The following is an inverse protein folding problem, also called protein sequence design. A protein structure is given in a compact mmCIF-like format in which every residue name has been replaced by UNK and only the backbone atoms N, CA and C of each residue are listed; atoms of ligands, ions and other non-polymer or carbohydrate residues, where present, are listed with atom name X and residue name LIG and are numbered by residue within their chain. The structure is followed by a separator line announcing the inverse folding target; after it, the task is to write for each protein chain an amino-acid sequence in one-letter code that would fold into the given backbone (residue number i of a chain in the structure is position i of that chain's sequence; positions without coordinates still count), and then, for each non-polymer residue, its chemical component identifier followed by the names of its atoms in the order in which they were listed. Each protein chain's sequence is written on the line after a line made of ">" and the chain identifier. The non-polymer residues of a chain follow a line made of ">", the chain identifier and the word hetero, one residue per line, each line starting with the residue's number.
data_IF_945426251629
#
_entry.id   IF_945426251629
#
_cell.length_a   1.000
_cell.length_b   1.000
_cell.length_c   1.000
_cell.angle_alpha   90.00
_cell.angle_beta   90.00
_cell.angle_gamma   90.00
#
_symmetry.space_group_name_H-M   'P 1'
#
loop_
_entity.id
_entity.type
_entity.pdbx_description
1 polymer ?
#
# COMPACT_ATOMS: atom_id res chain seq x y z
N UNK A 1 13.78 -15.20 24.30
CA UNK A 1 13.68 -13.56 24.14
C UNK A 1 14.39 -12.89 22.69
N UNK A 2 15.03 -13.08 22.08
CA UNK A 2 15.76 -13.07 20.78
C UNK A 2 14.66 -12.79 19.43
N UNK A 3 13.96 -13.99 19.76
CA UNK A 3 12.93 -13.99 18.90
C UNK A 3 11.86 -13.31 18.39
N UNK A 4 11.43 -12.76 19.87
CA UNK A 4 10.31 -11.98 19.77
C UNK A 4 10.65 -10.63 19.92
N UNK A 5 12.00 -10.11 19.88
CA UNK A 5 12.68 -9.48 19.52
C UNK A 5 12.57 -8.39 17.90
N UNK A 6 13.11 -9.58 16.96
CA UNK A 6 13.06 -9.98 15.73
C UNK A 6 12.06 -9.70 14.91
N UNK A 7 10.85 -10.56 15.45
CA UNK A 7 9.55 -10.54 15.16
C UNK A 7 8.84 -8.76 15.26
N UNK A 8 9.49 -8.16 16.38
CA UNK A 8 8.68 -6.71 16.71
C UNK A 8 9.45 -5.36 15.91
N UNK A 9 10.75 -6.08 15.19
CA UNK A 9 11.41 -5.07 14.64
C UNK A 9 10.50 -5.30 12.76
N UNK A 10 10.16 -6.46 12.60
CA UNK A 10 9.65 -6.40 11.58
C UNK A 10 8.15 -6.02 10.93
N UNK A 11 7.77 -5.70 12.14
CA UNK A 11 6.27 -4.71 12.87
C UNK A 11 6.81 -2.84 12.48
N UNK A 12 8.19 -2.79 12.55
CA UNK A 12 8.07 -1.24 11.78
C UNK A 12 8.28 -0.40 10.89
N UNK A 13 7.12 -0.07 10.29
CA UNK A 13 7.08 0.63 9.24
C UNK A 13 8.10 1.91 8.72
N UNK A 14 8.71 2.22 9.88
CA UNK A 14 10.33 3.21 8.93
C UNK A 14 11.32 2.29 9.10
N UNK A 15 11.58 1.44 9.59
CA UNK A 15 12.64 0.54 9.19
C UNK A 15 12.54 -0.14 7.58
N UNK A 16 11.04 -0.76 7.37
CA UNK A 16 11.09 -1.20 5.83
C UNK A 16 11.30 -0.06 4.90
N UNK A 17 10.56 1.67 5.32
CA UNK A 17 10.88 2.56 4.14
C UNK A 17 12.33 2.72 4.27
N UNK A 18 13.03 2.65 5.13
CA UNK A 18 14.43 2.91 5.47
C UNK A 18 15.13 2.15 4.45
N UNK A 19 14.88 0.94 4.47
CA UNK A 19 15.63 -0.48 3.84
C UNK A 19 15.20 -0.44 2.28
N UNK A 20 13.72 0.08 1.82
CA UNK A 20 13.45 0.26 0.42
C UNK A 20 14.04 1.28 0.09
N UNK A 21 14.57 2.75 0.64
CA UNK A 21 15.00 3.89 0.66
C UNK A 21 16.78 3.59 -0.01
N UNK A 22 17.13 2.56 0.48
CA UNK A 22 18.93 2.21 0.61
C UNK A 22 18.48 1.15 -0.83
N UNK A 23 17.81 0.66 -1.36
CA UNK A 23 17.84 0.09 -2.67
C UNK A 23 17.95 1.06 -3.85
N UNK A 24 18.61 0.65 -4.78
CA UNK A 24 19.09 1.80 -6.28
C UNK A 24 17.71 1.24 -7.32
N UNK A 25 17.32 -0.16 -7.45
CA UNK A 25 16.16 0.02 -8.33
C UNK A 25 14.97 -0.50 -7.81
N UNK A 26 14.35 0.30 -8.45
CA UNK A 26 12.75 0.59 -8.55
C UNK A 26 12.10 -0.84 -7.97
N UNK A 27 12.51 -1.95 -9.07
CA UNK A 27 12.13 -3.39 -8.39
C UNK A 27 12.86 -3.98 -7.22
N UNK A 28 13.60 -3.75 -6.84
CA UNK A 28 14.17 -4.09 -5.46
C UNK A 28 13.35 -3.48 -4.65
N UNK A 29 13.47 -1.78 -4.37
CA UNK A 29 12.51 -0.86 -3.73
C UNK A 29 10.93 -1.75 -3.34
N UNK A 30 10.16 -2.37 -4.45
CA UNK A 30 8.93 -2.77 -5.07
C UNK A 30 8.98 -4.45 -4.35
N UNK A 31 10.24 -5.10 -4.12
CA UNK A 31 10.17 -5.70 -3.58
C UNK A 31 10.16 -5.91 -1.81
N UNK A 32 11.05 -5.35 -1.02
CA UNK A 32 10.61 -4.13 0.01
C UNK A 32 9.29 -3.78 0.62
N UNK A 33 9.12 -3.31 -0.33
CA UNK A 33 7.71 -2.63 -0.28
C UNK A 33 6.69 -3.84 0.10
N UNK A 34 6.22 -4.60 -1.11
CA UNK A 34 5.46 -5.89 -0.92
C UNK A 34 5.77 -7.27 0.27
N UNK A 35 7.10 -7.14 1.07
CA UNK A 35 7.52 -8.09 2.24
C UNK A 35 7.20 -7.06 3.29
N UNK A 36 7.37 -6.05 3.40
CA UNK A 36 6.70 -5.11 4.59
C UNK A 36 5.27 -5.12 4.45
N UNK A 37 4.54 -5.09 3.58
CA UNK A 37 2.85 -5.28 3.82
C UNK A 37 2.55 -6.62 3.77
N UNK A 38 3.35 -7.61 3.83
CA UNK A 38 2.96 -9.06 4.04
C UNK A 38 3.24 -9.01 5.58
N UNK A 39 3.88 -7.88 6.20
CA UNK A 39 3.80 -8.19 7.57
C UNK A 39 3.57 -6.70 8.40
N UNK A 40 2.76 -5.68 7.75
CA UNK A 40 2.22 -4.76 8.28
C UNK A 40 1.06 -4.19 6.91
N UNK A 41 0.05 -5.27 6.83
CA UNK A 41 -0.95 -4.84 5.90
C UNK A 41 -1.94 -3.17 5.99
N UNK A 42 -1.75 -2.87 7.55
CA UNK A 42 -2.72 -1.77 7.82
C UNK A 42 -2.18 -0.96 7.76
N UNK A 43 -0.63 -0.71 6.86
CA UNK A 43 0.09 0.85 6.70
C UNK A 43 -0.34 1.68 5.57
N UNK A 44 -1.02 2.86 5.65
CA UNK A 44 -1.19 3.68 4.54
C UNK A 44 -0.17 4.27 3.99
N UNK A 45 0.72 4.39 4.93
CA UNK A 45 2.69 4.95 4.26
C UNK A 45 3.19 4.14 3.35
N UNK A 46 2.57 2.37 3.51
CA UNK A 46 3.62 1.39 2.95
C UNK A 46 2.35 0.82 1.68
N UNK A 47 1.19 1.33 1.67
CA UNK A 47 0.32 1.32 0.70
C UNK A 47 0.92 2.77 -0.46
N UNK A 48 0.57 3.45 0.07
CA UNK A 48 1.16 4.92 -0.45
C UNK A 48 2.89 4.79 -1.45
N UNK A 49 3.39 4.24 -0.59
CA UNK A 49 4.63 4.33 -1.02
C UNK A 49 4.92 3.44 -2.16
N UNK A 50 4.22 2.04 -2.12
CA UNK A 50 4.02 0.77 -3.34
C UNK A 50 3.22 1.47 -4.62
N UNK A 51 1.96 1.92 -4.37
CA UNK A 51 1.26 3.12 -5.63
C UNK A 51 2.45 3.87 -6.47
N UNK A 52 2.89 5.04 -5.50
CA UNK A 52 4.17 5.80 -6.27
C UNK A 52 5.18 5.13 -7.07
N UNK A 53 5.11 3.64 -6.68
CA UNK A 53 6.49 3.08 -7.68
C UNK A 53 5.79 2.81 -8.89
N UNK A 54 4.58 2.14 -9.24
CA UNK A 54 4.39 1.87 -10.21
C UNK A 54 4.24 2.47 -11.56
N UNK A 55 4.59 2.34 -12.45
CA UNK A 55 4.99 2.98 -13.60
C UNK A 55 3.84 4.08 -14.51
N UNK A 56 2.44 2.75 -13.78
CA UNK A 56 1.17 3.84 -14.84
C UNK A 56 0.03 3.57 -14.07
N UNK A 57 -1.03 4.18 -14.15
CA UNK A 57 -2.11 4.45 -13.56
C UNK A 57 -2.74 3.26 -13.56
N UNK A 58 -2.65 2.09 -14.47
CA UNK A 58 -3.17 0.71 -14.61
C UNK A 58 -2.69 -0.48 -13.31
N UNK A 59 -1.12 0.02 -13.51
CA UNK A 59 -0.55 -0.57 -12.50
C UNK A 59 -0.54 -0.33 -11.01
N UNK A 60 -0.64 1.29 -11.04
CA UNK A 60 -1.35 1.90 -9.55
C UNK A 60 -2.56 1.25 -8.56
N UNK A 61 -3.59 0.89 -9.87
CA UNK A 61 -4.76 0.74 -9.25
C UNK A 61 -5.16 -1.01 -8.74
N UNK A 62 -3.88 -1.87 -8.80
CA UNK A 62 -4.02 -3.08 -8.54
C UNK A 62 -3.15 -3.26 -7.21
N UNK A 63 -2.01 -2.43 -6.74
CA UNK A 63 -2.10 -2.54 -5.33
C UNK A 63 -2.98 -1.51 -4.41
N UNK A 64 -3.96 -0.22 -5.30
CA UNK A 64 -4.52 0.66 -4.28
C UNK A 64 -5.94 0.28 -3.63
N UNK A 65 -6.23 -0.91 -5.08
CA UNK A 65 -7.53 -1.63 -5.03
C UNK A 65 -7.15 -2.77 -3.31
N UNK A 66 -6.37 -3.81 -3.37
CA UNK A 66 -6.02 -4.20 -2.39
C UNK A 66 -5.94 -3.04 -1.16
N UNK A 67 -5.21 -2.01 -0.75
CA UNK A 67 -4.72 -1.43 0.14
C UNK A 67 -6.42 -1.16 0.52
N UNK A 68 -7.62 -0.98 0.11
CA UNK A 68 -9.16 -0.45 0.41
C UNK A 68 -9.37 -1.61 1.44
N UNK A 69 -8.81 -2.73 0.85
CA UNK A 69 -9.66 -4.01 1.10
C UNK A 69 -9.22 -4.18 2.57
N UNK A 70 -8.02 -3.72 2.96
CA UNK A 70 -6.82 -4.15 4.64
C UNK A 70 -7.29 -2.64 5.30
N UNK A 71 -7.34 -1.66 4.75
CA UNK A 71 -7.79 -0.44 5.63
C UNK A 71 -9.12 0.52 5.22
N UNK A 72 -10.26 -0.42 4.96
CA UNK A 72 -11.53 0.27 4.41
C UNK A 72 -12.14 1.77 5.42
N UNK A 73 -11.30 1.84 6.37
CA UNK A 73 -11.59 3.09 6.93
C UNK A 73 -10.73 4.28 6.22
N UNK A 74 -9.92 4.21 5.41
CA UNK A 74 -8.80 5.44 4.92
C UNK A 74 -10.03 5.84 3.62
N UNK A 75 -10.21 7.40 3.62
CA UNK A 75 -10.74 7.64 2.63
C UNK A 75 -9.83 8.18 1.50
N UNK A 76 -8.58 8.48 2.15
CA UNK A 76 -7.39 9.11 1.40
C UNK A 76 -7.38 7.52 0.02
N UNK A 77 -7.25 6.55 0.81
CA UNK A 77 -6.96 5.69 -0.16
C UNK A 77 -8.03 5.17 -1.31
N UNK A 78 -9.40 5.63 -0.65
CA UNK A 78 -10.85 5.26 -1.49
C UNK A 78 -10.47 6.12 -2.43
N UNK A 79 -10.31 7.64 -2.22
CA UNK A 79 -10.55 8.62 -3.25
C UNK A 79 -9.21 8.93 -3.94
N UNK A 80 -8.12 8.16 -3.74
CA UNK A 80 -7.20 7.52 -4.63
C UNK A 80 -7.53 6.83 -5.78
N UNK A 81 -7.88 6.13 -5.53
CA UNK A 81 -8.41 4.81 -6.14
C UNK A 81 -9.63 5.38 -6.85
N UNK A 82 -10.69 5.85 -6.53
CA UNK A 82 -11.55 6.67 -7.21
C UNK A 82 -10.71 7.76 -8.89
N UNK A 83 -9.55 8.01 -8.73
CA UNK A 83 -9.00 8.88 -9.37
C UNK A 83 -8.42 7.95 -10.02
N UNK A 84 -8.35 7.16 -9.81
CA UNK A 84 -7.38 6.22 -11.10
C UNK A 84 -8.41 5.37 -12.29
N UNK A 85 -9.90 5.72 -11.88
CA UNK A 85 -10.52 5.25 -12.43
C UNK A 85 -11.63 6.05 -13.66
N UNK A 86 -12.18 5.58 -14.83
CA UNK A 86 -13.41 6.07 -15.40
C UNK A 86 -14.37 6.35 -14.61
N UNK A 87 -15.00 7.67 -14.75
CA UNK A 87 -16.30 8.13 -13.88
C UNK A 87 -16.89 7.24 -13.56
N UNK A 88 -17.61 6.25 -14.41
CA UNK A 88 -18.59 5.21 -13.94
C UNK A 88 -18.09 4.29 -12.99
N UNK A 89 -16.91 4.10 -13.19
CA UNK A 89 -16.41 3.07 -11.70
C UNK A 89 -16.11 3.63 -10.77
N UNK A 90 -15.60 4.81 -11.03
CA UNK A 90 -15.52 5.80 -9.81
C UNK A 90 -16.24 5.56 -8.92
N UNK A 91 -17.96 5.56 -9.55
CA UNK A 91 -19.19 5.88 -8.78
C UNK A 91 -19.01 4.35 -7.81
N UNK A 92 -19.01 3.59 -8.88
CA UNK A 92 -19.05 2.19 -7.84
C UNK A 92 -18.12 1.81 -6.80
N UNK A 93 -16.76 2.44 -6.85
CA UNK A 93 -15.46 2.56 -5.87
C UNK A 93 -16.21 3.35 -4.41
N UNK A 94 -16.60 4.26 -4.93
CA UNK A 94 -17.10 5.24 -4.16
C UNK A 94 -18.11 4.73 -3.22
N UNK A 95 -18.70 3.91 -3.89
CA UNK A 95 -19.74 3.28 -3.06
C UNK A 95 -19.79 2.46 -2.72
N UNK A 96 -18.84 1.77 -2.46
CA UNK A 96 -17.95 0.65 -2.16
C UNK A 96 -17.64 1.25 -0.85
N UNK A 97 -16.78 1.86 -0.46
CA UNK A 97 -16.27 2.98 0.17
C UNK A 97 -17.30 3.42 1.51
N UNK A 98 -18.39 3.70 1.06
CA UNK A 98 -19.51 4.22 1.86
C UNK A 98 -20.50 2.77 2.43
N UNK A 99 -20.05 1.78 1.98
CA UNK A 99 -20.64 0.32 2.77
C UNK A 99 -19.14 -0.33 3.41
N UNK A 100 -18.24 -0.02 2.91
CA UNK A 100 -17.46 -0.59 4.45
C UNK A 100 -17.21 -0.08 5.51
#
# INVERSE_FOLDING_TARGET
>A
ILANTVQHLGQSVKIWMAASDLQQDVKAKKRVLRKALEHIPNSVGLWTETVNLESSQNDARIPLSRAVEFIPLSVELWLALARLETPDRAKDVLSKARKA
#
